data_IF_720477610773
#
_entry.id   IF_720477610773
#
_cell.length_a   1.000
_cell.length_b   1.000
_cell.length_c   1.000
_cell.angle_alpha   90.00
_cell.angle_beta   90.00
_cell.angle_gamma   90.00
#
_symmetry.space_group_name_H-M   'P 1'
#
loop_
_entity.id
_entity.type
_entity.pdbx_description
1 polymer ?
#
# COMPACT_ATOMS: atom_id res chain seq x y z
N UNK A 1 -45.11 24.31 -7.36
CA UNK A 1 -43.89 23.49 -6.52
C UNK A 1 -43.34 22.92 -7.92
N UNK A 2 -42.35 22.66 -8.72
CA UNK A 2 -41.66 21.66 -9.14
C UNK A 2 -41.61 20.05 -8.89
N UNK A 3 -43.23 19.41 -9.72
CA UNK A 3 -42.59 17.80 -9.16
C UNK A 3 -41.56 17.35 -10.10
N UNK A 4 -40.27 17.27 -9.97
CA UNK A 4 -39.45 16.40 -10.44
C UNK A 4 -40.13 14.79 -11.35
N UNK A 5 -40.53 14.84 -12.65
CA UNK A 5 -40.88 13.76 -13.19
C UNK A 5 -40.44 12.56 -12.86
N UNK A 6 -41.01 11.51 -12.70
CA UNK A 6 -41.04 9.60 -12.29
C UNK A 6 -39.68 9.40 -12.54
N UNK A 7 -39.26 9.85 -13.84
CA UNK A 7 -37.64 9.05 -14.78
C UNK A 7 -36.90 9.97 -14.10
N UNK A 8 -37.05 11.01 -14.05
CA UNK A 8 -35.50 12.09 -13.10
C UNK A 8 -35.23 11.91 -11.47
N UNK A 9 -36.98 11.39 -11.33
CA UNK A 9 -36.12 10.91 -9.70
C UNK A 9 -35.49 9.48 -9.56
N UNK A 10 -35.78 8.56 -10.60
CA UNK A 10 -35.53 7.33 -10.26
C UNK A 10 -33.78 7.81 -10.97
N UNK A 11 -33.74 8.15 -11.87
CA UNK A 11 -32.13 8.69 -12.54
C UNK A 11 -31.39 9.57 -11.30
N UNK A 12 -31.63 10.25 -11.03
CA UNK A 12 -31.01 11.42 -9.63
C UNK A 12 -30.53 9.92 -8.33
N UNK A 13 -31.94 9.17 -7.73
CA UNK A 13 -31.72 8.08 -6.18
C UNK A 13 -30.49 7.26 -7.49
N UNK A 14 -30.49 6.88 -8.24
CA UNK A 14 -29.26 5.80 -8.87
C UNK A 14 -27.92 6.34 -9.05
N UNK A 15 -28.10 7.46 -9.49
CA UNK A 15 -26.82 7.99 -9.41
C UNK A 15 -26.56 8.35 -8.39
N UNK A 16 -27.14 8.85 -7.25
CA UNK A 16 -26.85 8.92 -5.79
C UNK A 16 -26.83 7.93 -5.30
N UNK A 17 -26.92 6.96 -5.29
CA UNK A 17 -26.64 4.83 -5.34
C UNK A 17 -25.22 5.05 -5.57
N UNK A 18 -24.84 4.92 -6.75
CA UNK A 18 -23.58 4.79 -7.35
C UNK A 18 -22.50 5.83 -7.02
N UNK A 19 -22.77 7.25 -6.50
CA UNK A 19 -21.91 8.03 -5.92
C UNK A 19 -21.97 7.44 -4.01
N UNK A 20 -22.77 6.87 -3.73
CA UNK A 20 -22.63 6.65 -2.54
C UNK A 20 -21.90 4.64 -2.26
N UNK A 21 -22.20 4.05 -3.10
CA UNK A 21 -21.04 3.12 -3.35
C UNK A 21 -19.91 3.49 -3.46
N UNK A 22 -19.49 4.07 -4.07
CA UNK A 22 -17.79 4.62 -4.57
C UNK A 22 -17.12 5.01 -3.80
N UNK A 23 -17.87 6.25 -2.94
CA UNK A 23 -17.29 6.87 -1.93
C UNK A 23 -17.13 5.45 -0.69
N UNK A 24 -18.22 4.55 -0.48
CA UNK A 24 -17.64 3.35 0.32
C UNK A 24 -16.76 2.44 0.45
N UNK A 25 -16.60 2.10 -0.80
CA UNK A 25 -15.67 1.43 -1.86
C UNK A 25 -14.51 2.10 -1.22
N UNK A 26 -13.93 3.19 -1.45
CA UNK A 26 -13.05 3.76 -1.21
C UNK A 26 -12.69 3.87 0.29
N UNK A 27 -13.29 4.06 1.15
CA UNK A 27 -13.16 4.06 2.40
C UNK A 27 -12.46 2.92 3.04
N UNK A 28 -13.72 1.73 2.94
CA UNK A 28 -13.13 0.30 3.09
C UNK A 28 -11.46 -0.29 2.89
N UNK A 29 -11.41 -0.02 1.16
CA UNK A 29 -10.46 0.05 1.06
C UNK A 29 -9.25 0.47 1.32
N UNK A 30 -9.82 2.33 2.20
CA UNK A 30 -8.18 2.82 2.03
C UNK A 30 -7.94 2.47 3.99
N UNK A 31 -8.93 2.20 5.06
CA UNK A 31 -8.83 1.34 5.99
C UNK A 31 -7.97 0.29 6.43
N UNK A 32 -8.31 -0.50 5.29
CA UNK A 32 -7.96 -2.47 4.96
C UNK A 32 -6.82 -2.44 4.38
N UNK A 33 -6.16 -1.10 3.13
CA UNK A 33 -4.73 -1.32 2.86
C UNK A 33 -4.06 -0.55 4.25
N UNK A 34 -4.41 0.51 4.88
CA UNK A 34 -3.57 1.03 6.22
C UNK A 34 -3.55 -0.30 6.98
N UNK A 35 -4.13 -0.73 7.17
CA UNK A 35 -4.11 -2.10 8.07
C UNK A 35 -3.08 -2.84 7.93
N UNK A 36 -3.14 -3.13 6.25
CA UNK A 36 -2.43 -4.57 6.00
C UNK A 36 -0.56 -3.84 6.01
N UNK A 37 -0.60 -2.41 5.51
CA UNK A 37 0.65 -1.80 4.99
C UNK A 37 1.43 -1.98 6.84
N UNK A 38 0.47 -1.35 7.92
CA UNK A 38 0.78 -1.54 9.09
C UNK A 38 1.68 -3.12 9.74
N UNK A 39 1.05 -4.15 9.35
CA UNK A 39 0.98 -5.08 9.57
C UNK A 39 2.39 -5.79 8.82
N UNK A 40 2.76 -5.14 7.63
CA UNK A 40 4.09 -5.81 6.78
C UNK A 40 4.63 -5.11 7.46
N UNK A 41 5.01 -3.90 7.82
CA UNK A 41 6.23 -2.83 8.12
C UNK A 41 6.50 -3.95 9.63
N UNK A 42 5.46 -4.02 10.19
CA UNK A 42 5.96 -4.80 11.25
C UNK A 42 6.70 -6.24 11.30
N UNK A 43 5.91 -7.23 10.53
CA UNK A 43 6.58 -8.45 10.02
C UNK A 43 7.83 -7.81 9.13
N UNK A 44 8.40 -6.82 8.44
CA UNK A 44 9.32 -6.76 7.96
C UNK A 44 10.48 -6.05 9.25
N UNK A 45 9.84 -5.45 10.13
CA UNK A 45 11.00 -4.97 11.22
C UNK A 45 11.51 -6.43 11.94
N UNK A 46 10.75 -7.25 12.48
CA UNK A 46 10.86 -8.67 13.13
C UNK A 46 11.55 -9.17 12.40
N UNK A 47 11.35 -9.39 11.27
CA UNK A 47 12.31 -10.35 10.25
C UNK A 47 13.50 -9.56 10.28
N UNK A 48 13.80 -8.40 10.09
CA UNK A 48 15.43 -7.70 10.12
C UNK A 48 15.71 -8.05 11.21
N UNK A 49 15.59 -7.78 12.15
CA UNK A 49 16.00 -8.14 13.12
C UNK A 49 16.51 -9.08 13.78
N UNK A 50 15.56 -10.39 13.42
CA UNK A 50 15.83 -11.69 13.65
C UNK A 50 17.20 -12.21 12.98
N UNK A 51 17.00 -11.50 11.57
CA UNK A 51 17.94 -12.48 10.52
C UNK A 51 19.33 -11.13 10.36
N UNK A 52 19.24 -10.56 10.26
CA UNK A 52 20.56 -9.40 10.33
C UNK A 52 20.72 -8.52 11.27
N UNK A 53 19.99 -8.30 12.35
CA UNK A 53 20.18 -7.87 14.08
C UNK A 53 20.10 -6.45 13.41
N UNK A 54 21.08 -5.87 13.84
CA UNK A 54 21.42 -4.03 13.87
C UNK A 54 21.37 -3.47 12.29
N UNK A 55 22.02 -4.65 11.34
CA UNK A 55 22.64 -4.14 10.06
C UNK A 55 21.04 -4.01 9.19
N UNK A 56 20.02 -5.10 9.66
CA UNK A 56 18.35 -4.73 9.01
C UNK A 56 17.74 -3.79 9.72
N UNK A 57 18.09 -3.08 10.81
CA UNK A 57 17.26 -2.30 11.50
C UNK A 57 17.71 -0.73 10.37
N UNK A 58 18.71 -0.92 10.30
CA UNK A 58 18.89 0.27 9.46
C UNK A 58 18.18 0.51 8.04
N UNK A 59 17.73 -0.90 7.92
CA UNK A 59 17.15 -0.34 6.26
C UNK A 59 15.58 0.02 6.73
N UNK A 60 15.42 0.13 8.10
CA UNK A 60 14.02 0.29 8.48
C UNK A 60 13.54 2.01 8.30
N UNK A 61 14.64 3.11 8.41
CA UNK A 61 13.79 4.01 8.14
C UNK A 61 13.34 4.19 6.52
N UNK A 62 14.40 3.63 5.13
CA UNK A 62 13.84 3.41 4.03
C UNK A 62 12.51 2.92 3.62
N UNK A 63 12.57 1.81 4.11
CA UNK A 63 11.36 0.72 4.19
C UNK A 63 10.08 1.45 4.86
N UNK A 64 9.84 1.97 5.69
CA UNK A 64 8.62 2.74 6.60
C UNK A 64 8.21 3.55 5.36
N UNK A 65 8.63 4.41 4.55
CA UNK A 65 8.59 5.53 3.34
C UNK A 65 7.86 4.68 1.94
N UNK A 66 7.81 3.25 1.85
CA UNK A 66 7.23 2.60 0.69
C UNK A 66 5.77 2.94 1.33
N UNK A 67 4.71 2.83 0.61
CA UNK A 67 3.37 3.02 0.06
C UNK A 67 3.24 1.89 -0.63
N UNK A 68 3.96 1.50 -1.53
CA UNK A 68 3.08 0.37 -2.31
C UNK A 68 3.52 -0.82 -1.78
N UNK A 69 2.28 -1.33 -1.17
CA UNK A 69 1.88 -2.39 -0.41
C UNK A 69 2.56 -4.03 -1.22
N UNK A 70 2.59 -3.98 -2.75
CA UNK A 70 3.30 -5.33 -3.06
C UNK A 70 4.32 -5.44 -2.87
N UNK A 71 5.28 -4.30 -3.21
CA UNK A 71 6.53 -4.25 -2.91
C UNK A 71 7.09 -4.28 -1.49
N UNK A 72 6.05 -4.22 -0.37
CA UNK A 72 6.23 -4.35 0.88
C UNK A 72 6.51 -5.94 1.53
N UNK A 73 5.36 -6.42 0.66
CA UNK A 73 5.36 -7.88 0.49
C UNK A 73 6.61 -8.73 -0.10
N UNK A 74 6.98 -8.24 -1.06
CA UNK A 74 8.67 -8.68 -2.00
C UNK A 74 9.48 -8.43 -1.22
N UNK A 75 9.30 -7.26 -0.04
CA UNK A 75 10.39 -7.16 0.70
C UNK A 75 10.09 -8.35 2.15
N UNK A 76 9.04 -8.46 2.33
CA UNK A 76 8.68 -9.57 3.32
C UNK A 76 9.08 -10.42 2.80
N UNK A 77 8.77 -11.85 1.80
CA UNK A 77 9.32 -12.83 1.27
C UNK A 77 10.54 -12.77 1.05
N UNK A 78 11.38 -11.95 0.49
CA UNK A 78 12.96 -11.84 -0.02
C UNK A 78 13.56 -11.72 1.59
N UNK A 79 13.23 -11.15 2.90
CA UNK A 79 13.51 -11.45 4.10
C UNK A 79 14.52 -12.85 4.39
N UNK A 80 13.02 -13.75 4.00
CA UNK A 80 13.56 -15.40 4.41
C UNK A 80 14.82 -16.03 3.38
N UNK A 81 15.11 -15.58 2.55
CA UNK A 81 15.37 -16.15 1.64
C UNK A 81 17.31 -15.39 1.19
N UNK A 82 17.30 -14.50 1.30
CA UNK A 82 18.20 -12.89 1.39
C UNK A 82 19.21 -13.70 2.05
N UNK A 83 20.68 -13.73 1.87
CA UNK A 83 21.66 -13.75 2.30
C UNK A 83 22.48 -12.40 3.33
N UNK A 84 22.23 -11.45 2.41
CA UNK A 84 22.51 -10.05 3.14
C UNK A 84 21.51 -8.63 2.92
N UNK A 85 21.97 -7.93 3.63
CA UNK A 85 20.83 -6.88 4.03
C UNK A 85 20.98 -5.73 2.17
N UNK A 86 22.08 -6.19 1.54
CA UNK A 86 22.15 -4.97 0.19
C UNK A 86 21.31 -6.02 -0.99
N UNK A 87 20.93 -7.11 -0.91
CA UNK A 87 20.79 -8.14 -1.71
C UNK A 87 18.81 -7.52 -1.64
N UNK A 88 18.95 -7.59 0.18
CA UNK A 88 17.38 -7.09 -0.03
C UNK A 88 17.03 -5.83 -0.09
N UNK A 89 18.31 -4.56 -0.43
CA UNK A 89 17.95 -3.41 -0.18
C UNK A 89 17.89 -2.79 -2.19
N UNK A 90 18.48 -4.03 -2.74
CA UNK A 90 18.45 -3.90 -4.34
C UNK A 90 16.81 -3.91 -4.53
N UNK A 91 15.97 -4.55 -3.67
CA UNK A 91 14.76 -5.16 -4.48
C UNK A 91 13.82 -3.64 -4.37
N UNK A 92 13.69 -2.68 -3.77
CA UNK A 92 13.23 -1.39 -3.78
C UNK A 92 13.91 -0.29 -4.54
N UNK A 93 15.21 -0.56 -4.32
CA UNK A 93 16.24 0.42 -4.88
C UNK A 93 16.11 0.59 -6.33
N UNK A 94 15.66 -0.21 -7.05
CA UNK A 94 15.43 -0.66 -8.53
C UNK A 94 14.28 -0.17 -8.88
N UNK A 95 12.96 0.10 -7.78
CA UNK A 95 12.27 0.91 -8.32
C UNK A 95 12.23 2.20 -8.33
N UNK A 96 13.10 2.88 -7.88
CA UNK A 96 13.31 4.30 -7.42
C UNK A 96 14.27 4.98 -8.92
N UNK A 97 14.54 4.12 -9.55
CA UNK A 97 16.03 4.86 -10.86
C UNK A 97 14.90 4.63 -12.06
N UNK A 98 13.73 5.56 -11.77
CA UNK A 98 13.31 6.19 -12.90
C UNK A 98 14.29 7.17 -13.53
N UNK A 99 14.78 7.13 -14.82
CA UNK A 99 15.87 7.92 -14.78
C UNK A 99 14.95 9.44 -14.91
N UNK A 100 15.50 10.05 -14.21
CA UNK A 100 14.65 12.27 -14.06
C UNK A 100 15.52 12.12 -15.31
N UNK A 101 14.92 12.06 -16.68
CA UNK A 101 15.17 12.35 -17.72
C UNK A 101 15.73 13.76 -17.90
N UNK A 102 16.65 14.25 -18.96
CA UNK A 102 17.46 15.45 -19.06
C UNK A 102 16.41 15.94 -19.85
#
# INVERSE_FOLDING_TARGET
MMTLPEQLELEFWQEYRDFEESKLMQYVTSVERFGIQKGLLKGIALGLKLKFGTSGQNLLPEIEQIEDVNLLESILSAIETANTVDELRSIYQTADDTPRGN
#
